data_IF_591425416445
#
_entry.id   IF_591425416445
#
_cell.length_a   1.000
_cell.length_b   1.000
_cell.length_c   1.000
_cell.angle_alpha   90.00
_cell.angle_beta   90.00
_cell.angle_gamma   90.00
#
_symmetry.space_group_name_H-M   'P 1'
#
loop_
_entity.id
_entity.type
_entity.pdbx_description
1 polymer ?
#
# COMPACT_ATOMS: atom_id res chain seq x y z
N UNK A 1 -0.65 26.59 11.95
CA UNK A 1 0.09 25.50 11.32
C UNK A 1 -0.59 24.66 10.30
N UNK A 2 0.10 24.43 9.19
CA UNK A 2 -0.37 23.79 8.17
C UNK A 2 -0.02 22.36 8.52
N UNK A 3 -1.27 20.86 8.86
CA UNK A 3 -0.54 20.02 9.04
C UNK A 3 -1.16 19.67 7.10
N UNK A 4 0.80 18.93 7.02
CA UNK A 4 0.88 17.79 5.58
C UNK A 4 -0.34 16.76 5.67
N UNK A 5 -1.05 16.76 4.16
CA UNK A 5 -1.82 15.85 4.30
C UNK A 5 -0.63 14.36 4.08
N UNK A 6 -1.14 13.20 4.55
CA UNK A 6 -0.45 12.27 4.40
C UNK A 6 -0.45 11.57 2.88
N UNK A 7 0.19 11.33 2.37
CA UNK A 7 0.45 9.99 1.05
C UNK A 7 -0.07 8.51 1.45
N UNK A 8 -0.57 7.96 0.51
CA UNK A 8 -1.10 6.48 0.91
C UNK A 8 -0.85 5.82 -0.24
N UNK A 9 0.10 4.53 -0.38
CA UNK A 9 0.31 3.83 -1.32
C UNK A 9 -1.05 2.67 -1.12
N UNK A 10 -1.79 2.33 -1.81
CA UNK A 10 -2.83 0.98 -1.66
C UNK A 10 -2.24 0.22 -2.29
N UNK A 11 -2.49 -0.94 -1.50
CA UNK A 11 -2.18 -2.30 -2.39
C UNK A 11 -3.60 -2.91 -3.02
N UNK A 12 -3.46 -3.88 -3.86
CA UNK A 12 -5.04 -4.41 -3.89
C UNK A 12 -5.65 -4.83 -3.28
N UNK A 13 -5.13 -5.57 -2.11
CA UNK A 13 -5.72 -5.93 -0.95
C UNK A 13 -6.82 -5.10 -0.24
N UNK A 14 -6.72 -3.69 -0.46
CA UNK A 14 -7.17 -2.69 0.32
C UNK A 14 -8.47 -2.34 -0.67
N UNK A 15 -8.22 -2.35 -2.34
CA UNK A 15 -9.50 -2.28 -2.80
C UNK A 15 -10.31 -3.58 -3.03
N UNK A 16 -10.10 -4.74 -2.44
CA UNK A 16 -10.84 -6.19 -2.75
C UNK A 16 -11.54 -5.76 -1.25
N UNK A 17 -10.91 -5.40 -0.60
CA UNK A 17 -11.49 -5.27 1.22
C UNK A 17 -12.71 -4.60 1.19
N UNK A 18 -12.75 -4.01 0.30
CA UNK A 18 -14.29 -2.83 0.26
C UNK A 18 -15.36 -4.04 0.44
N UNK A 19 -15.39 -4.65 -0.27
CA UNK A 19 -16.23 -5.84 -0.44
C UNK A 19 -16.09 -7.28 0.36
N UNK A 20 -14.97 -7.22 1.17
CA UNK A 20 -14.86 -8.83 1.91
C UNK A 20 -15.51 -8.34 3.48
N UNK A 21 -16.14 -9.56 3.96
CA UNK A 21 -17.20 -9.27 4.86
C UNK A 21 -16.22 -9.09 6.12
N UNK A 22 -14.80 -9.49 6.24
CA UNK A 22 -14.17 -9.32 7.42
C UNK A 22 -13.27 -7.93 7.32
N UNK A 23 -13.10 -7.49 5.77
CA UNK A 23 -12.37 -5.93 6.56
C UNK A 23 -13.31 -5.10 5.75
N UNK A 24 -14.58 -5.14 5.04
CA UNK A 24 -15.43 -4.28 4.69
C UNK A 24 -15.63 -2.57 5.41
N UNK A 25 -15.89 -2.90 6.75
CA UNK A 25 -15.99 -1.85 7.64
C UNK A 25 -15.07 -0.84 7.55
N UNK A 26 -13.33 -1.38 8.13
CA UNK A 26 -12.43 0.02 7.89
C UNK A 26 -12.45 0.33 6.53
N UNK A 27 -11.82 -0.92 5.75
CA UNK A 27 -12.35 -0.10 4.43
C UNK A 27 -12.84 0.86 3.94
N UNK A 28 -14.22 0.88 3.72
CA UNK A 28 -15.23 1.91 3.54
C UNK A 28 -15.09 3.31 4.57
N UNK A 29 -14.67 2.94 5.32
CA UNK A 29 -14.74 4.29 6.75
C UNK A 29 -12.91 5.29 5.87
N UNK A 30 -11.93 4.49 5.69
CA UNK A 30 -10.83 4.94 4.62
C UNK A 30 -11.05 5.65 3.36
N UNK A 31 -12.16 4.45 2.35
CA UNK A 31 -12.50 5.43 1.88
C UNK A 31 -13.32 6.72 1.86
N UNK A 32 -14.16 6.42 2.56
CA UNK A 32 -14.98 7.89 2.78
C UNK A 32 -13.50 9.19 3.70
N UNK A 33 -12.43 8.62 4.20
CA UNK A 33 -11.52 9.58 4.61
C UNK A 33 -11.34 10.00 3.65
N UNK A 34 -10.89 9.59 2.53
CA UNK A 34 -10.18 10.10 1.22
C UNK A 34 -11.12 10.69 -0.03
N UNK A 35 -12.32 10.30 0.57
CA UNK A 35 -13.26 11.16 -0.52
C UNK A 35 -13.51 12.19 0.00
N UNK A 36 -13.04 12.40 1.55
CA UNK A 36 -13.80 13.58 2.15
C UNK A 36 -12.02 14.47 2.44
N UNK A 37 -11.38 14.25 1.50
CA UNK A 37 -9.66 14.81 1.59
C UNK A 37 -8.74 14.86 2.34
N UNK A 38 -9.11 13.40 3.11
CA UNK A 38 -7.94 13.26 4.09
C UNK A 38 -6.30 13.15 3.91
N UNK A 39 -6.46 12.30 2.77
CA UNK A 39 -4.97 11.17 2.29
C UNK A 39 -5.23 12.26 1.02
N UNK A 40 -3.71 11.78 0.40
CA UNK A 40 -3.65 11.68 -0.98
C UNK A 40 -3.48 9.80 -1.22
N UNK A 41 -4.07 9.69 -2.37
CA UNK A 41 -3.60 8.44 -2.70
C UNK A 41 -3.07 8.47 -4.04
N UNK A 42 -1.90 6.92 -3.91
CA UNK A 42 -1.32 6.61 -5.03
C UNK A 42 -1.40 5.15 -5.35
N UNK A 43 -1.68 4.25 -6.58
CA UNK A 43 -2.25 3.34 -7.04
C UNK A 43 -0.67 3.10 -8.16
N UNK A 44 -0.60 2.06 -7.90
CA UNK A 44 0.85 1.32 -8.82
C UNK A 44 0.21 0.82 -10.08
N UNK A 45 0.56 1.01 -11.49
CA UNK A 45 0.04 0.37 -12.71
C UNK A 45 -0.28 -1.42 -11.82
N UNK A 46 0.85 -1.63 -11.11
CA UNK A 46 0.70 -3.31 -10.93
C UNK A 46 -0.78 -3.62 -9.87
N UNK A 47 -0.89 -2.49 -9.26
CA UNK A 47 -2.21 -2.90 -8.53
C UNK A 47 -3.39 -3.45 -9.57
N UNK A 48 -3.51 -2.08 -10.56
CA UNK A 48 -4.43 -2.04 -11.85
C UNK A 48 -4.67 -3.32 -12.49
N UNK A 49 -3.13 -3.90 -13.29
CA UNK A 49 -3.14 -5.54 -13.55
C UNK A 49 -3.24 -6.14 -13.07
N UNK A 50 -3.09 -6.23 -11.53
CA UNK A 50 -3.50 -7.38 -10.94
C UNK A 50 -5.21 -6.97 -10.49
N UNK A 51 -5.94 -6.16 -10.75
CA UNK A 51 -7.72 -6.04 -10.83
C UNK A 51 -8.13 -6.30 -12.09
N UNK A 52 -7.40 -6.51 -13.08
CA UNK A 52 -7.94 -6.76 -14.75
C UNK A 52 -8.88 -7.46 -14.43
N UNK A 53 -8.61 -8.85 -14.01
CA UNK A 53 -9.79 -9.68 -14.17
C UNK A 53 -10.64 -10.25 -12.81
N UNK A 54 -10.48 -8.59 -11.87
CA UNK A 54 -11.46 -8.65 -10.90
C UNK A 54 -13.05 -8.04 -11.45
N UNK A 55 -14.16 -8.58 -10.49
CA UNK A 55 -15.41 -8.26 -10.86
C UNK A 55 -15.47 -6.86 -11.52
N UNK A 56 -16.33 -6.29 -11.97
CA UNK A 56 -16.64 -4.87 -12.71
C UNK A 56 -17.00 -3.81 -11.24
N UNK A 57 -17.59 -4.41 -10.46
CA UNK A 57 -18.07 -3.88 -8.78
C UNK A 57 -16.55 -3.59 -8.40
N UNK A 58 -15.23 -3.68 -8.25
CA UNK A 58 -14.06 -3.56 -7.55
C UNK A 58 -13.32 -2.63 -9.41
N UNK A 59 -13.13 -2.98 -9.90
CA UNK A 59 -13.19 -1.66 -11.16
C UNK A 59 -13.44 -1.04 -11.13
N UNK A 60 -15.28 -0.26 -10.72
CA UNK A 60 -15.41 0.98 -10.90
C UNK A 60 -14.62 1.56 -9.21
N UNK A 61 -14.94 0.61 -8.69
CA UNK A 61 -14.60 1.55 -7.15
C UNK A 61 -12.92 1.87 -7.17
N UNK A 62 -12.40 1.41 -8.11
CA UNK A 62 -11.01 2.05 -8.32
C UNK A 62 -11.25 3.53 -9.49
N UNK A 63 -11.89 3.02 -10.39
CA UNK A 63 -12.28 4.18 -11.10
C UNK A 63 -13.04 5.02 -10.19
N UNK A 64 -13.69 5.13 -9.50
CA UNK A 64 -14.34 6.70 -8.41
C UNK A 64 -13.67 7.04 -7.51
N UNK A 65 -12.12 6.33 -7.33
CA UNK A 65 -11.40 6.83 -6.16
C UNK A 65 -10.51 7.69 -6.67
N UNK A 66 -10.31 8.67 -6.22
CA UNK A 66 -9.36 10.32 -6.60
C UNK A 66 -8.12 9.60 -6.21
N UNK A 67 -7.19 9.64 -7.23
CA UNK A 67 -5.64 8.87 -7.02
C UNK A 67 -5.01 9.41 -8.21
N UNK A 68 -3.28 9.36 -7.76
CA UNK A 68 -2.27 9.46 -8.45
C UNK A 68 -1.79 8.47 -9.33
N UNK A 69 -1.78 7.80 -10.35
CA UNK A 69 -0.77 6.64 -10.96
C UNK A 69 0.62 6.86 -10.72
N UNK A 70 1.08 5.69 -10.27
CA UNK A 70 2.50 5.71 -9.99
C UNK A 70 2.73 3.83 -10.82
N UNK A 71 4.21 3.93 -11.15
CA UNK A 71 5.05 3.21 -12.21
C UNK A 71 5.69 2.26 -11.38
N UNK A 72 5.61 1.15 -11.69
CA UNK A 72 6.71 0.12 -11.30
C UNK A 72 8.27 0.23 -12.59
N UNK A 73 9.21 0.58 -11.86
CA UNK A 73 10.39 0.71 -12.70
C UNK A 73 11.15 -0.74 -12.46
N UNK A 74 12.46 -0.33 -13.06
CA UNK A 74 13.30 -1.39 -13.22
C UNK A 74 13.99 -1.07 -11.26
N UNK A 75 14.04 0.05 -10.85
CA UNK A 75 14.74 0.25 -9.72
C UNK A 75 13.75 -0.59 -8.60
N UNK A 76 12.44 -0.62 -8.88
CA UNK A 76 11.61 -1.38 -7.97
C UNK A 76 11.36 -2.31 -7.92
N UNK A 77 11.82 -3.04 -9.01
CA UNK A 77 12.31 -4.37 -9.09
C UNK A 77 13.23 -4.81 -8.82
N UNK A 78 14.52 -4.04 -8.72
CA UNK A 78 15.41 -4.28 -8.09
C UNK A 78 15.73 -4.21 -6.56
N UNK A 79 15.03 -3.33 -6.20
CA UNK A 79 14.50 -3.34 -4.37
C UNK A 79 13.82 -4.35 -3.96
N UNK A 80 13.01 -4.44 -4.51
CA UNK A 80 12.09 -5.65 -4.15
C UNK A 80 13.05 -7.12 -4.13
N UNK A 81 13.96 -7.10 -5.32
CA UNK A 81 14.87 -8.37 -5.11
C UNK A 81 15.94 -8.45 -4.05
N UNK A 82 16.02 -7.07 -3.66
CA UNK A 82 16.87 -7.69 -2.32
C UNK A 82 16.49 -7.52 -1.32
N UNK A 83 15.26 -7.30 -0.86
CA UNK A 83 14.52 -7.65 0.39
C UNK A 83 14.28 -9.68 0.33
N UNK A 84 14.21 -9.98 -0.60
CA UNK A 84 14.54 -11.58 -1.01
C UNK A 84 15.77 -11.81 -1.05
N UNK A 85 16.63 -11.33 -1.38
CA UNK A 85 18.16 -11.43 -0.83
C UNK A 85 18.46 -11.74 0.12
N UNK A 86 18.18 -10.49 0.93
CA UNK A 86 18.31 -10.62 2.52
C UNK A 86 17.30 -11.27 3.25
N UNK A 87 16.47 -12.42 2.61
CA UNK A 87 15.65 -13.09 3.04
C UNK A 87 14.39 -12.21 4.13
N UNK A 88 14.14 -10.87 3.89
CA UNK A 88 13.32 -10.67 4.89
C UNK A 88 12.10 -11.65 4.16
N UNK A 89 11.91 -11.83 3.25
CA UNK A 89 10.71 -12.80 2.51
C UNK A 89 11.26 -13.82 1.61
N UNK A 90 10.57 -14.47 1.14
CA UNK A 90 11.25 -15.74 0.67
C UNK A 90 10.40 -15.39 -0.83
N UNK A 91 10.82 -16.01 -2.59
CA UNK A 91 10.17 -15.59 -3.74
C UNK A 91 9.10 -15.77 -4.02
N UNK A 92 8.33 -16.57 -3.10
CA UNK A 92 6.79 -16.27 -3.46
C UNK A 92 6.29 -15.28 -2.56
N UNK A 93 6.14 -14.97 -1.94
CA UNK A 93 5.96 -13.16 -1.90
C UNK A 93 6.87 -11.74 -2.69
N UNK A 94 7.33 -11.97 -3.83
CA UNK A 94 7.79 -11.27 -5.08
C UNK A 94 7.13 -10.14 -5.02
N UNK A 95 5.70 -9.84 -5.55
CA UNK A 95 4.86 -9.30 -5.59
C UNK A 95 4.13 -8.61 -4.45
N UNK A 96 4.17 -8.64 -3.44
CA UNK A 96 4.17 -8.09 -2.38
C UNK A 96 5.38 -6.94 -2.21
N UNK A 97 6.64 -7.46 -2.35
CA UNK A 97 7.85 -6.78 -2.22
C UNK A 97 7.79 -5.45 -3.28
N UNK A 98 7.79 -5.91 -4.45
CA UNK A 98 7.07 -4.57 -5.63
C UNK A 98 6.17 -3.37 -5.26
N UNK A 99 4.95 -4.04 -4.44
CA UNK A 99 4.05 -2.92 -3.73
C UNK A 99 5.53 -1.78 -2.81
N UNK A 100 5.82 -2.76 -1.85
CA UNK A 100 6.85 -1.95 -1.04
C UNK A 100 7.79 -1.29 -1.60
N UNK A 101 8.40 -1.87 -2.46
CA UNK A 101 9.66 -0.76 -3.03
C UNK A 101 8.84 0.01 -3.72
N UNK A 102 8.19 0.03 -4.56
CA UNK A 102 7.45 1.14 -5.25
C UNK A 102 7.01 2.27 -4.39
N UNK A 103 6.02 1.66 -3.51
CA UNK A 103 5.89 2.50 -2.24
C UNK A 103 7.24 3.49 -1.73
N UNK A 104 7.88 2.71 -1.70
CA UNK A 104 9.27 3.50 -0.92
C UNK A 104 10.37 4.41 -1.95
N UNK A 105 10.11 3.86 -3.54
CA UNK A 105 10.92 5.00 -4.02
C UNK A 105 10.52 5.55 -4.50
N UNK A 106 8.96 5.93 -4.50
CA UNK A 106 8.34 7.26 -4.67
C UNK A 106 8.56 8.17 -3.41
N UNK A 107 8.50 7.51 -2.50
CA UNK A 107 8.17 8.11 -1.10
C UNK A 107 7.08 8.86 -0.31
N UNK A 108 6.68 7.53 -0.51
CA UNK A 108 5.34 7.64 -0.22
C UNK A 108 5.21 7.56 1.26
N UNK A 109 4.52 8.00 1.86
CA UNK A 109 4.32 8.81 3.43
C UNK A 109 4.26 6.99 4.22
N UNK A 110 2.99 6.35 3.71
CA UNK A 110 2.12 4.93 4.36
C UNK A 110 2.26 4.42 2.94
N UNK A 111 2.26 3.15 3.17
CA UNK A 111 1.71 1.48 2.48
C UNK A 111 0.69 1.14 2.87
N UNK A 112 -0.64 0.55 2.58
CA UNK A 112 -1.65 0.45 3.39
C UNK A 112 -2.15 -0.79 2.79
N UNK A 113 -2.34 -1.84 3.43
CA UNK A 113 -2.62 -3.49 3.03
C UNK A 113 -3.24 -4.08 4.17
N UNK A 114 -4.30 -5.25 3.81
CA UNK A 114 -4.63 -6.20 4.40
C UNK A 114 -3.99 -7.59 4.72
N UNK A 115 -2.41 -7.61 3.78
CA UNK A 115 -1.75 -8.27 3.68
C UNK A 115 -0.79 -8.78 5.38
N UNK A 116 -1.09 -9.04 6.37
CA UNK A 116 -0.72 -9.70 7.40
C UNK A 116 0.42 -10.39 7.65
N UNK A 117 0.53 -11.56 6.89
CA UNK A 117 1.73 -12.27 6.66
C UNK A 117 2.74 -11.68 6.71
N UNK A 118 2.93 -10.98 5.20
CA UNK A 118 3.75 -10.20 4.48
C UNK A 118 4.14 -8.99 4.69
N UNK A 119 3.45 -8.50 5.00
CA UNK A 119 3.26 -6.85 4.79
C UNK A 119 3.16 -6.36 5.91
N UNK A 120 1.98 -6.61 6.18
CA UNK A 120 1.85 -5.72 7.62
C UNK A 120 1.95 -6.51 9.11
N UNK A 121 3.34 -7.01 9.43
CA UNK A 121 4.35 -7.59 10.25
C UNK A 121 4.87 -6.99 10.48
N UNK A 122 5.30 -6.67 11.92
CA UNK A 122 6.35 -5.79 12.65
C UNK A 122 7.46 -6.38 11.85
N UNK A 123 7.99 -7.35 11.93
CA UNK A 123 9.35 -8.43 11.97
C UNK A 123 9.81 -7.83 10.58
N UNK A 124 8.60 -8.47 9.56
CA UNK A 124 8.85 -8.01 8.29
C UNK A 124 9.09 -6.26 8.09
N UNK A 125 8.41 -5.75 8.40
CA UNK A 125 8.61 -3.96 8.31
C UNK A 125 9.72 -4.10 8.45
N UNK A 126 10.59 -4.05 9.93
CA UNK A 126 11.85 -3.88 10.31
C UNK A 126 12.98 -4.29 9.50
N UNK A 127 12.42 -5.79 8.35
CA UNK A 127 13.17 -6.01 7.63
C UNK A 127 13.35 -5.55 6.58
N UNK A 128 12.10 -5.11 5.85
CA UNK A 128 12.18 -4.29 5.10
C UNK A 128 12.91 -2.86 5.11
N UNK A 129 12.56 -2.46 5.95
CA UNK A 129 13.27 -1.12 6.25
C UNK A 129 14.88 -0.96 6.33
N UNK A 130 15.44 -1.74 6.96
CA UNK A 130 16.72 -2.11 7.46
C UNK A 130 17.22 -2.33 5.76
N UNK A 131 16.68 -3.09 4.86
CA UNK A 131 17.52 -3.13 3.83
C UNK A 131 17.06 -1.40 2.91
N UNK A 132 15.84 -0.77 2.65
CA UNK A 132 15.80 0.37 2.55
C UNK A 132 16.95 1.09 2.88
N UNK A 133 16.73 1.53 4.05
CA UNK A 133 18.32 2.39 4.14
C UNK A 133 19.89 1.77 4.05
N UNK A 134 19.73 0.59 4.02
CA UNK A 134 20.72 0.00 3.42
C UNK A 134 21.69 0.28 2.03
N UNK A 135 20.64 0.31 1.45
CA UNK A 135 20.21 0.52 -0.07
C UNK A 135 19.98 2.23 -0.37
N UNK A 136 19.85 3.18 0.79
CA UNK A 136 20.21 4.54 0.09
C UNK A 136 18.50 5.33 0.22
N UNK A 137 17.82 4.26 0.40
CA UNK A 137 16.49 4.99 0.85
C UNK A 137 15.78 5.24 1.99
N UNK A 138 14.57 5.88 2.21
CA UNK A 138 13.86 6.54 3.51
C UNK A 138 13.37 4.89 3.69
N UNK A 139 12.58 4.81 5.20
CA UNK A 139 12.23 3.79 5.55
C UNK A 139 10.66 4.27 5.22
N UNK A 140 9.63 2.86 4.74
CA UNK A 140 8.64 3.46 4.79
C UNK A 140 7.51 2.26 5.90
N UNK A 141 6.22 3.40 6.33
CA UNK A 141 5.31 3.03 7.40
C UNK A 141 4.37 2.61 6.62
N UNK A 142 4.31 1.15 7.19
CA UNK A 142 3.35 0.28 6.48
C UNK A 142 2.57 -0.53 7.87
N UNK A 143 1.11 0.08 7.26
CA UNK A 143 -0.29 0.51 8.13
C UNK A 143 -1.22 -0.67 7.40
N UNK A 144 -2.18 -1.28 8.40
CA UNK A 144 -3.57 -1.51 7.72
C UNK A 144 -4.60 -0.45 7.82
N UNK A 145 -5.54 -0.61 7.04
CA UNK A 145 -6.88 0.26 6.66
C UNK A 145 -6.87 0.51 7.94
N UNK A 146 -7.38 -0.47 9.18
CA UNK A 146 -7.95 0.29 10.21
C UNK A 146 -7.04 1.08 11.19
N UNK A 147 -5.64 1.37 11.26
CA UNK A 147 -5.09 1.84 11.43
C UNK A 147 -4.72 3.28 11.48
N UNK A 148 -5.22 3.60 10.00
CA UNK A 148 -4.69 4.93 9.18
C UNK A 148 -6.65 4.97 8.87
N UNK A 149 -7.28 4.38 9.71
CA UNK A 149 -8.98 5.43 9.52
C UNK A 149 -8.63 6.56 10.57
N UNK A 150 -9.62 7.93 10.36
CA UNK A 150 -9.94 8.85 10.99
C UNK A 150 -11.06 8.86 11.47
N UNK A 151 -10.94 8.59 12.89
CA UNK A 151 -12.24 8.93 13.35
C UNK A 151 -12.56 10.66 13.71
N UNK A 152 -13.82 10.87 14.17
CA UNK A 152 -14.40 11.85 14.45
C UNK A 152 -14.21 11.65 16.11
N UNK A 153 -13.60 13.77 16.15
CA UNK A 153 -13.64 13.46 17.74
C UNK A 153 -14.62 13.08 18.53
N UNK A 154 -14.43 12.16 19.37
CA UNK A 154 -15.54 12.15 20.43
C UNK A 154 -16.39 12.98 21.25
#
# INVERSE_FOLDING_TARGET
MVIKKLSLYLDTSVIGGYFDKEFEQDTRLLFQNIKDGKYDVFISDMTKNELNDAPEKVKNLLDGLEHRKIFVTDECEDLAEEYINEKVVGMASKEDCIHIATATINNIDVLVSWNFKHIVNIQRIRGYNTVNMKNGYRTIDIRSPKEVVIYELG
#
